data_IF_180199848131
#
_entry.id   IF_180199848131
#
_cell.length_a   1.000
_cell.length_b   1.000
_cell.length_c   1.000
_cell.angle_alpha   90.00
_cell.angle_beta   90.00
_cell.angle_gamma   90.00
#
_symmetry.space_group_name_H-M   'P 1'
#
loop_
_entity.id
_entity.type
_entity.pdbx_description
1 polymer ?
#
# COMPACT_ATOMS: atom_id res chain seq x y z
N UNK A 1 -11.31 -4.33 -18.51
CA UNK A 1 -12.43 -5.70 -18.33
C UNK A 1 -11.69 -6.73 -17.54
N UNK A 2 -11.90 -7.41 -16.49
CA UNK A 2 -11.46 -8.07 -16.11
C UNK A 2 -11.29 -9.73 -17.06
N UNK A 3 -9.92 -10.14 -17.18
CA UNK A 3 -9.63 -11.29 -17.64
C UNK A 3 -10.53 -12.81 -16.96
N UNK A 4 -10.52 -13.81 -17.29
CA UNK A 4 -10.48 -15.41 -17.04
C UNK A 4 -9.76 -15.27 -15.91
N UNK A 5 -8.47 -15.53 -16.65
CA UNK A 5 -7.42 -15.72 -15.32
C UNK A 5 -7.37 -14.31 -13.96
N UNK A 6 -7.48 -13.27 -14.12
CA UNK A 6 -8.21 -12.37 -13.38
C UNK A 6 -9.44 -12.69 -12.32
N UNK A 7 -10.09 -13.10 -12.85
CA UNK A 7 -11.47 -13.83 -12.11
C UNK A 7 -10.97 -15.53 -11.31
N UNK A 8 -10.30 -16.08 -11.71
CA UNK A 8 -9.78 -17.70 -11.11
C UNK A 8 -8.79 -16.47 -9.97
N UNK A 9 -7.81 -15.96 -10.31
CA UNK A 9 -7.02 -15.39 -9.32
C UNK A 9 -7.66 -14.63 -8.30
N UNK A 10 -8.80 -13.84 -8.00
CA UNK A 10 -9.17 -13.15 -7.45
C UNK A 10 -10.55 -14.25 -6.77
N UNK A 11 -10.87 -15.23 -6.81
CA UNK A 11 -11.60 -16.18 -6.70
C UNK A 11 -10.81 -16.89 -5.70
N UNK A 12 -10.12 -17.45 -6.05
CA UNK A 12 -8.87 -18.15 -5.03
C UNK A 12 -8.29 -17.11 -3.93
N UNK A 13 -8.00 -15.70 -4.03
CA UNK A 13 -7.50 -15.01 -2.83
C UNK A 13 -8.45 -14.89 -2.23
N UNK A 14 -9.79 -14.47 -2.23
CA UNK A 14 -10.93 -14.52 -1.48
C UNK A 14 -11.30 -15.52 -0.47
N UNK A 15 -10.39 -16.55 -1.14
CA UNK A 15 -11.33 -18.23 -0.33
C UNK A 15 -9.72 -18.28 0.55
N UNK A 16 -8.57 -17.35 0.64
CA UNK A 16 -8.00 -17.57 1.38
C UNK A 16 -6.68 -18.07 0.81
N UNK A 17 -6.47 -18.57 -0.26
CA UNK A 17 -5.46 -19.28 -0.98
C UNK A 17 -3.98 -18.69 -0.81
N UNK A 18 -3.32 -18.99 -0.07
CA UNK A 18 -1.85 -18.06 0.25
C UNK A 18 -1.11 -18.21 -0.80
N UNK A 19 -1.16 -19.67 -1.60
CA UNK A 19 -0.58 -19.85 -2.60
C UNK A 19 -0.51 -18.52 -4.23
N UNK A 20 -1.55 -18.69 -4.22
CA UNK A 20 -2.03 -17.49 -5.08
C UNK A 20 -1.67 -16.64 -4.34
N UNK A 21 -1.75 -16.32 -3.25
CA UNK A 21 -1.32 -14.34 -2.63
C UNK A 21 -0.03 -14.52 -3.11
N UNK A 22 0.93 -15.22 -2.70
CA UNK A 22 1.88 -15.78 -2.51
C UNK A 22 2.67 -15.07 -4.19
N UNK A 23 2.19 -15.57 -5.03
CA UNK A 23 2.20 -15.81 -6.33
C UNK A 23 2.00 -14.62 -7.14
N UNK A 24 0.94 -13.81 -6.42
CA UNK A 24 0.69 -12.71 -6.93
C UNK A 24 1.73 -11.67 -6.56
N UNK A 25 2.11 -11.50 -4.90
CA UNK A 25 2.85 -10.66 -4.39
C UNK A 25 4.34 -11.08 -5.29
N UNK A 26 5.11 -12.19 -5.80
CA UNK A 26 6.13 -12.53 -6.13
C UNK A 26 6.18 -11.46 -7.59
N UNK A 27 4.80 -11.99 -8.52
CA UNK A 27 5.01 -11.37 -9.70
C UNK A 27 4.72 -9.44 -9.48
N UNK A 28 4.31 -9.06 -8.74
CA UNK A 28 3.82 -7.97 -8.90
C UNK A 28 4.87 -6.45 -7.96
N UNK A 29 5.00 -7.23 -6.90
CA UNK A 29 5.87 -6.72 -5.96
C UNK A 29 6.92 -5.49 -6.34
N UNK A 30 7.86 -6.27 -7.68
CA UNK A 30 8.84 -5.29 -8.00
C UNK A 30 8.61 -4.07 -8.94
N UNK A 31 7.62 -4.60 -9.62
CA UNK A 31 7.03 -3.21 -10.45
C UNK A 31 6.29 -2.13 -9.23
N UNK A 32 5.48 -2.86 -8.56
CA UNK A 32 5.11 -2.17 -7.89
C UNK A 32 5.89 -1.30 -7.12
N UNK A 33 7.15 -1.51 -6.55
CA UNK A 33 7.51 -0.82 -5.78
C UNK A 33 8.38 0.34 -6.52
N UNK A 34 8.66 -0.20 -7.92
CA UNK A 34 9.32 1.40 -8.66
C UNK A 34 7.74 2.05 -9.13
N UNK A 35 6.60 1.88 -8.72
CA UNK A 35 5.79 2.95 -9.34
C UNK A 35 5.69 3.75 -7.77
N UNK A 36 5.67 3.19 -7.23
CA UNK A 36 5.53 3.61 -5.42
C UNK A 36 6.60 4.34 -5.74
N UNK A 37 7.54 4.58 -6.13
CA UNK A 37 9.42 5.45 -6.03
C UNK A 37 8.91 6.85 -7.26
N UNK A 38 7.47 6.86 -7.65
CA UNK A 38 7.33 8.41 -8.30
C UNK A 38 6.80 9.32 -7.60
N UNK A 39 6.21 8.29 -6.09
CA UNK A 39 5.46 9.57 -5.51
C UNK A 39 6.41 9.81 -3.86
N UNK A 40 7.12 8.53 -3.53
CA UNK A 40 7.84 8.54 -2.39
C UNK A 40 9.21 8.53 -3.18
N UNK A 41 9.91 9.15 -2.38
CA UNK A 41 12.02 9.27 -2.65
C UNK A 41 12.52 8.21 -2.05
N UNK A 42 12.24 7.59 -0.94
CA UNK A 42 12.53 7.03 -0.18
C UNK A 42 12.18 5.36 -0.57
N UNK A 43 13.39 4.86 -1.22
CA UNK A 43 12.86 3.49 -1.49
C UNK A 43 12.45 2.24 -0.56
N UNK A 44 12.85 2.89 0.72
CA UNK A 44 12.78 1.85 1.93
C UNK A 44 11.15 2.26 2.34
N UNK A 45 10.38 3.45 2.11
CA UNK A 45 9.57 3.54 2.39
C UNK A 45 8.30 3.36 1.53
N UNK A 46 8.67 3.48 0.15
CA UNK A 46 8.14 2.95 -0.74
C UNK A 46 7.94 1.31 -0.88
N UNK A 47 8.48 0.79 -0.17
CA UNK A 47 8.75 -0.73 -0.19
C UNK A 47 7.60 -1.21 1.17
N UNK A 48 7.59 -0.06 2.01
CA UNK A 48 6.71 -0.01 3.42
C UNK A 48 5.21 0.08 3.22
N UNK A 49 5.53 0.95 1.66
CA UNK A 49 4.01 1.45 1.55
C UNK A 49 3.21 -0.23 0.32
N UNK A 50 4.06 -0.82 -0.51
CA UNK A 50 3.72 -1.34 -1.14
C UNK A 50 3.16 -2.55 -0.01
N UNK A 51 3.89 -2.82 0.87
CA UNK A 51 4.26 -4.20 1.77
C UNK A 51 2.49 -4.03 2.07
N UNK A 52 2.46 -3.05 3.31
CA UNK A 52 1.44 -2.44 3.75
C UNK A 52 -0.44 -2.56 2.59
N UNK A 53 -0.05 -2.02 1.65
CA UNK A 53 -0.99 -2.48 0.89
C UNK A 53 -1.08 -3.48 0.81
N UNK A 54 -0.34 -4.66 0.50
CA UNK A 54 -0.50 -6.08 0.07
C UNK A 54 -0.95 -6.89 1.43
N UNK A 55 -0.64 -6.17 2.49
CA UNK A 55 -1.06 -6.99 3.63
C UNK A 55 -2.67 -6.44 3.90
N UNK A 56 -2.83 -5.32 3.93
CA UNK A 56 -4.28 -5.14 3.69
C UNK A 56 -5.04 -5.54 2.83
N UNK A 57 -4.67 -5.81 1.93
CA UNK A 57 -5.27 -6.58 0.55
C UNK A 57 -6.12 -8.17 1.43
N UNK A 58 -4.78 -8.40 1.81
CA UNK A 58 -5.06 -9.90 2.34
C UNK A 58 -6.05 -9.81 3.53
N UNK A 59 -6.10 -8.72 4.44
CA UNK A 59 -6.86 -8.86 5.48
C UNK A 59 -8.43 -8.68 5.08
N UNK A 60 -8.50 -8.13 3.89
CA UNK A 60 -9.59 -7.81 3.50
C UNK A 60 -10.07 -8.71 2.34
N UNK A 61 -9.67 -9.10 2.26
CA UNK A 61 -9.62 -10.31 1.37
C UNK A 61 -11.27 -10.57 0.60
N UNK A 62 -12.18 -11.12 1.67
CA UNK A 62 -13.45 -10.92 1.45
C UNK A 62 -14.49 -10.50 0.71
N UNK A 63 -13.82 -9.23 0.95
CA UNK A 63 -14.45 -7.63 0.07
C UNK A 63 -14.22 -7.18 -1.03
N UNK A 64 -13.19 -8.10 -1.27
CA UNK A 64 -12.34 -7.55 -2.69
C UNK A 64 -13.39 -7.27 -3.88
N UNK A 65 -13.35 -6.62 -4.57
CA UNK A 65 -14.03 -6.50 -5.67
C UNK A 65 -13.46 -5.41 -6.87
N UNK A 66 -12.35 -6.23 -7.65
CA UNK A 66 -11.92 -5.84 -8.43
C UNK A 66 -13.25 -5.69 -10.15
N UNK A 67 -13.29 -4.53 -11.28
CA UNK A 67 -14.23 -4.77 -12.18
C UNK A 67 -13.06 -4.58 -13.14
N UNK A 68 -11.62 -4.19 -13.11
CA UNK A 68 -10.99 -3.94 -14.17
C UNK A 68 -9.87 -5.06 -14.15
N UNK A 69 -8.58 -4.90 -14.30
CA UNK A 69 -7.61 -6.14 -13.74
C UNK A 69 -7.19 -6.14 -12.56
N UNK A 70 -7.06 -7.20 -12.51
CA UNK A 70 -5.57 -6.98 -11.09
C UNK A 70 -4.56 -6.45 -11.14
N UNK A 71 -4.08 -6.25 -12.23
CA UNK A 71 -2.76 -5.11 -12.50
C UNK A 71 -3.07 -3.44 -12.16
N UNK A 72 -4.10 -3.65 -13.01
CA UNK A 72 -4.55 -2.09 -12.89
C UNK A 72 -5.18 -1.93 -11.19
N UNK A 73 -6.16 -2.48 -10.97
CA UNK A 73 -6.50 -2.42 -9.22
C UNK A 73 -5.15 -2.43 -8.67
N UNK A 74 -3.92 -3.70 -8.23
CA UNK A 74 -3.10 -3.30 -7.53
C UNK A 74 -2.50 -2.21 -7.99
N UNK A 75 -1.66 -1.53 -8.87
CA UNK A 75 -1.07 -0.51 -9.01
C UNK A 75 -1.73 1.18 -8.81
N UNK A 76 -3.40 1.25 -9.07
CA UNK A 76 -4.33 2.23 -8.29
C UNK A 76 -4.10 2.35 -6.87
N UNK A 77 -4.43 1.14 -6.14
CA UNK A 77 -3.86 0.68 -4.84
C UNK A 77 -3.16 1.33 -4.14
N UNK A 78 -1.54 1.14 -4.42
CA UNK A 78 -0.28 1.52 -4.55
C UNK A 78 -0.35 3.09 -4.22
N UNK A 79 -0.61 3.74 -5.46
CA UNK A 79 -0.73 5.00 -5.54
C UNK A 79 -1.56 5.75 -4.75
N UNK A 80 -2.93 5.14 -4.18
CA UNK A 80 -3.57 5.31 -2.94
C UNK A 80 -3.17 5.01 -1.72
N UNK A 81 -2.32 4.35 -1.67
CA UNK A 81 -1.41 4.16 -0.32
C UNK A 81 -0.39 4.98 -0.46
N UNK A 82 0.11 5.17 -1.38
CA UNK A 82 1.31 6.58 -1.49
C UNK A 82 1.00 7.83 -1.29
N UNK A 83 -0.32 8.02 -2.23
CA UNK A 83 -0.56 9.71 -1.67
C UNK A 83 -1.04 9.63 -0.01
N UNK A 84 -1.65 8.62 0.15
CA UNK A 84 -2.09 9.04 1.89
C UNK A 84 -0.94 8.78 2.45
N UNK A 85 0.30 8.11 2.40
CA UNK A 85 1.54 8.21 3.17
C UNK A 85 1.83 9.79 2.93
N UNK A 86 1.65 10.34 2.17
CA UNK A 86 2.18 11.27 1.77
C UNK A 86 1.37 12.61 2.81
N UNK A 87 -0.17 12.37 2.44
CA UNK A 87 -0.86 13.49 3.05
C UNK A 87 -0.79 13.11 5.00
N UNK A 88 -0.70 11.76 5.17
CA UNK A 88 -0.33 11.72 6.69
C UNK A 88 1.07 12.36 7.05
N UNK A 89 2.20 12.26 6.41
CA UNK A 89 3.15 12.65 6.78
C UNK A 89 3.11 14.60 6.66
N UNK A 90 2.16 15.31 5.67
CA UNK A 90 1.99 16.47 5.36
C UNK A 90 1.58 16.79 7.14
N UNK A 91 0.36 16.35 7.46
CA UNK A 91 -0.31 16.17 8.54
C UNK A 91 0.52 16.64 9.89
N UNK A 92 1.16 15.19 10.36
CA UNK A 92 2.00 15.14 10.70
C UNK A 92 3.60 16.39 11.25
N UNK A 93 4.29 17.27 9.85
CA UNK A 93 4.93 17.72 9.78
C UNK A 93 4.33 19.14 10.43
N UNK A 94 2.79 19.61 9.73
CA UNK A 94 1.69 20.74 10.33
C UNK A 94 1.87 20.76 11.61
N UNK A 95 1.84 19.58 12.14
CA UNK A 95 1.24 19.18 14.01
C UNK A 95 2.91 19.94 14.41
N UNK A 96 3.64 19.50 13.83
CA UNK A 96 5.05 19.81 14.68
C UNK A 96 5.37 21.19 14.71
N UNK A 97 5.25 21.54 13.95
CA UNK A 97 5.28 23.00 13.13
C UNK A 97 4.48 23.85 14.39
N UNK A 98 3.24 23.59 14.10
CA UNK A 98 2.42 24.22 14.99
C UNK A 98 2.75 24.20 16.61
N UNK A 99 3.15 22.89 17.63
CA UNK A 99 3.39 23.06 18.97
C UNK A 99 4.89 23.04 19.00
N UNK A 100 5.49 23.15 18.05
CA UNK A 100 6.81 23.86 18.29
C UNK A 100 7.68 22.95 18.72
N UNK A 101 8.39 23.46 19.29
CA UNK A 101 10.11 23.12 20.18
C UNK A 101 9.40 22.15 20.99
N UNK A 102 8.50 22.32 21.37
CA UNK A 102 8.17 21.15 22.95
C UNK A 102 8.30 19.76 22.70
N UNK A 103 7.71 18.96 21.59
CA UNK A 103 7.91 18.00 21.03
C UNK A 103 9.03 17.64 20.01
N UNK A 104 10.22 17.75 20.66
CA UNK A 104 11.21 17.73 19.55
C UNK A 104 11.79 16.37 19.59
N UNK A 105 11.58 15.72 21.47
CA UNK A 105 11.87 14.48 21.66
C UNK A 105 11.16 13.56 21.18
N UNK A 106 9.72 13.84 21.08
CA UNK A 106 8.89 12.84 20.80
C UNK A 106 7.98 12.46 19.66
N UNK A 107 8.84 14.18 18.47
CA UNK A 107 7.92 13.71 17.65
C UNK A 107 8.21 12.63 16.44
N UNK A 108 9.61 12.18 16.48
CA UNK A 108 9.85 10.67 15.54
C UNK A 108 9.21 9.37 16.09
N UNK A 109 8.86 9.40 17.36
CA UNK A 109 8.69 8.18 17.62
C UNK A 109 6.38 8.05 16.97
N UNK A 110 5.84 9.15 17.37
CA UNK A 110 4.38 8.95 16.95
C UNK A 110 3.86 8.53 16.07
N UNK A 111 5.19 9.59 14.88
CA UNK A 111 5.01 10.12 13.61
C UNK A 111 5.01 8.56 12.83
N UNK A 112 5.33 7.77 13.18
CA UNK A 112 5.62 6.54 12.59
C UNK A 112 5.15 5.55 12.78
N UNK A 113 4.55 5.32 13.92
CA UNK A 113 4.13 4.24 14.55
C UNK A 113 2.19 4.48 14.13
N UNK A 114 1.85 5.45 13.81
CA UNK A 114 0.38 5.40 13.22
C UNK A 114 0.13 4.58 11.99
#
# INVERSE_FOLDING_TARGET
MITESDKIRLLALKQGDEKVFESVFREFYGPLCVHARRYLIDPEVAEEVVQDMFFKMWERRDSLVITTSLTAYLFKSVTNHALNHIKYQGHVRKYEEYVGFRVDDQKSVSAHDA
#
